data_IF_117470779829
#
_entry.id   IF_117470779829
#
_cell.length_a   1.000
_cell.length_b   1.000
_cell.length_c   1.000
_cell.angle_alpha   90.00
_cell.angle_beta   90.00
_cell.angle_gamma   90.00
#
_symmetry.space_group_name_H-M   'P 1'
#
loop_
_entity.id
_entity.type
_entity.pdbx_description
1 polymer ?
#
# COMPACT_ATOMS: atom_id res chain seq x y z
N UNK A 1 12.12 -2.67 -4.84
CA UNK A 1 10.61 -2.88 -4.27
C UNK A 1 9.38 -2.80 -5.15
N UNK A 2 7.99 -3.11 -5.16
CA UNK A 2 7.47 -3.54 -5.65
C UNK A 2 6.20 -2.57 -5.38
N UNK A 3 5.22 -1.65 -5.96
CA UNK A 3 4.47 -0.87 -5.32
C UNK A 3 2.87 -1.20 -5.99
N UNK A 4 2.20 -1.12 -5.62
CA UNK A 4 0.79 -1.08 -5.99
C UNK A 4 -0.04 0.35 -5.57
N UNK A 5 -0.25 1.30 -6.34
CA UNK A 5 -1.20 2.73 -7.07
C UNK A 5 -2.58 2.52 -7.36
N UNK A 6 -3.55 2.76 -6.11
CA UNK A 6 -4.90 2.43 -6.26
C UNK A 6 -5.24 3.69 -6.65
N UNK A 7 -5.63 4.74 -8.03
CA UNK A 7 -5.82 6.06 -7.74
C UNK A 7 -6.54 5.88 -9.16
N UNK A 8 -7.63 6.46 -9.53
CA UNK A 8 -8.13 6.53 -10.40
C UNK A 8 -8.11 8.01 -11.81
N UNK A 9 -7.32 9.00 -11.11
CA UNK A 9 -6.54 9.98 -11.50
C UNK A 9 -5.28 9.71 -11.84
N UNK A 10 -5.05 9.80 -13.58
CA UNK A 10 -3.17 9.20 -13.89
C UNK A 10 -2.41 10.15 -13.57
N UNK A 11 -3.15 11.65 -13.50
CA UNK A 11 -2.08 12.56 -12.97
C UNK A 11 -1.95 12.53 -11.67
N UNK A 12 -2.94 12.03 -10.70
CA UNK A 12 -2.27 11.90 -9.53
C UNK A 12 -1.19 10.81 -9.24
N UNK A 13 -1.72 9.57 -10.11
CA UNK A 13 -0.63 8.33 -10.33
C UNK A 13 0.75 8.93 -10.73
N UNK A 14 1.33 9.46 -11.47
CA UNK A 14 1.99 10.01 -12.30
C UNK A 14 3.01 11.22 -10.88
N UNK A 15 2.63 11.49 -10.02
CA UNK A 15 2.86 12.65 -9.36
C UNK A 15 3.42 11.87 -8.16
N UNK A 16 2.45 10.63 -7.42
CA UNK A 16 2.65 10.15 -6.61
C UNK A 16 4.26 9.53 -7.11
N UNK A 17 3.93 8.59 -8.37
CA UNK A 17 5.22 8.19 -8.37
C UNK A 17 6.71 8.76 -8.89
N UNK A 18 6.88 9.98 -9.21
CA UNK A 18 7.79 10.71 -9.76
C UNK A 18 8.61 11.22 -8.19
N UNK A 19 7.41 11.70 -6.97
CA UNK A 19 7.94 11.60 -5.77
C UNK A 19 8.38 10.14 -4.96
N UNK A 20 7.75 9.77 -5.25
CA UNK A 20 8.44 7.73 -5.20
C UNK A 20 10.06 7.69 -5.43
N UNK A 21 10.02 8.06 -6.68
CA UNK A 21 11.35 7.46 -7.30
C UNK A 21 12.08 8.75 -6.87
N UNK A 22 12.05 10.15 -7.16
CA UNK A 22 13.00 10.93 -6.46
C UNK A 22 13.44 10.52 -5.00
N UNK A 23 12.65 10.53 -4.27
CA UNK A 23 13.06 9.42 -2.83
C UNK A 23 13.92 8.57 -2.56
N UNK A 24 13.64 7.63 -3.60
CA UNK A 24 14.51 6.00 -3.54
C UNK A 24 15.84 6.47 -3.99
N UNK A 25 15.77 6.91 -5.32
CA UNK A 25 17.09 7.89 -5.72
C UNK A 25 18.03 8.20 -4.89
N UNK A 26 17.57 8.91 -3.51
CA UNK A 26 19.08 9.15 -2.99
C UNK A 26 19.46 8.00 -2.03
N UNK A 27 18.24 6.66 -1.70
CA UNK A 27 19.33 5.68 -1.25
C UNK A 27 19.68 4.58 -2.19
N UNK A 28 19.81 5.22 -3.28
CA UNK A 28 20.48 3.83 -4.29
C UNK A 28 19.20 3.22 -4.94
N UNK A 29 17.92 3.13 -4.10
CA UNK A 29 17.05 2.32 -4.34
C UNK A 29 15.73 2.67 -5.50
N UNK A 30 15.21 1.11 -6.30
CA UNK A 30 14.62 1.08 -7.15
C UNK A 30 13.34 0.41 -6.77
N UNK A 31 11.92 0.77 -7.74
CA UNK A 31 11.19 0.36 -7.45
C UNK A 31 9.91 0.23 -9.09
N UNK A 32 9.46 -0.91 -8.65
CA UNK A 32 8.29 -1.31 -9.30
C UNK A 32 7.17 -0.61 -8.90
N UNK A 33 5.79 -0.25 -9.67
CA UNK A 33 5.37 0.14 -9.79
C UNK A 33 3.91 -0.31 -10.99
N UNK A 34 2.91 -0.98 -10.12
CA UNK A 34 1.41 -1.23 -11.09
C UNK A 34 0.27 -0.25 -10.56
N UNK A 35 -0.43 -0.11 -11.32
CA UNK A 35 -1.44 1.15 -11.07
C UNK A 35 -2.81 0.85 -11.50
N UNK A 36 -4.13 1.12 -10.74
CA UNK A 36 -4.89 0.12 -10.83
C UNK A 36 -5.82 1.58 -10.38
N UNK A 37 -6.87 1.82 -11.55
CA UNK A 37 -7.81 3.08 -11.40
C UNK A 37 -9.52 2.54 -10.56
N UNK A 38 -9.22 1.49 -10.23
CA UNK A 38 -10.53 1.00 -9.21
C UNK A 38 -9.90 -0.21 -8.35
N UNK A 39 -10.55 -0.43 -7.16
CA UNK A 39 -10.54 -1.16 -6.66
C UNK A 39 -10.74 -2.80 -7.03
N UNK A 40 -11.40 -2.92 -7.63
CA UNK A 40 -11.71 -4.27 -7.71
C UNK A 40 -10.60 -5.08 -8.95
N UNK A 41 -10.41 -4.15 -10.04
CA UNK A 41 -9.05 -4.21 -10.54
C UNK A 41 -7.90 -4.79 -9.61
N UNK A 42 -7.49 -4.12 -9.07
CA UNK A 42 -6.58 -4.09 -7.73
C UNK A 42 -6.46 -5.44 -7.03
N UNK A 43 -7.70 -5.38 -6.40
CA UNK A 43 -8.26 -6.89 -5.89
C UNK A 43 -8.36 -8.22 -6.52
N UNK A 44 -8.40 -8.23 -7.61
CA UNK A 44 -8.29 -9.12 -8.89
C UNK A 44 -7.40 -9.20 -8.96
N UNK A 45 -5.93 -8.52 -9.12
CA UNK A 45 -4.54 -8.80 -9.68
C UNK A 45 -3.71 -9.14 -8.38
N UNK A 46 -4.31 -9.08 -7.23
CA UNK A 46 -3.40 -8.96 -6.11
C UNK A 46 -3.26 -10.17 -5.34
N UNK A 47 -1.54 -10.37 -4.90
CA UNK A 47 -1.84 -12.22 -4.53
C UNK A 47 -0.62 -11.72 -3.10
N UNK A 48 -0.76 -12.37 -2.06
CA UNK A 48 0.06 -12.58 -1.14
C UNK A 48 1.50 -12.17 -1.57
N UNK A 49 2.38 -11.37 -0.95
CA UNK A 49 3.77 -11.58 -1.07
C UNK A 49 4.59 -10.24 -2.48
N UNK A 50 3.24 -10.05 -3.58
CA UNK A 50 3.22 -9.66 -4.46
C UNK A 50 4.14 -8.24 -4.68
N UNK A 51 3.36 -7.07 -3.50
CA UNK A 51 3.55 -6.14 -3.67
C UNK A 51 4.39 -5.65 -1.65
N UNK A 52 5.33 -4.51 -1.74
CA UNK A 52 5.54 -4.18 -0.75
C UNK A 52 5.11 -3.01 0.19
N UNK A 53 3.94 -2.67 -0.66
CA UNK A 53 3.33 -1.54 -0.52
C UNK A 53 1.87 -1.61 -0.86
N UNK A 54 1.03 -0.97 -0.38
CA UNK A 54 -0.21 -0.15 -1.27
C UNK A 54 -0.61 0.87 -0.98
N UNK A 55 -0.38 1.93 -2.35
CA UNK A 55 -0.68 3.43 -2.40
C UNK A 55 -2.56 3.54 -2.73
N UNK A 56 -3.16 3.83 -1.53
CA UNK A 56 -4.97 3.28 -2.10
C UNK A 56 -5.50 5.07 -1.81
N UNK A 57 -6.07 5.46 -3.08
CA UNK A 57 -6.74 6.90 -2.73
C UNK A 57 -8.58 6.16 -2.05
N UNK A 58 -8.57 7.04 -1.43
CA UNK A 58 -10.09 6.48 -0.22
C UNK A 58 -11.54 7.17 -1.57
N UNK A 59 -10.90 8.27 -1.78
CA UNK A 59 -12.06 8.91 -2.92
C UNK A 59 -11.99 8.08 -4.67
N UNK A 60 -11.92 6.89 -4.84
CA UNK A 60 -12.41 5.87 -5.93
C UNK A 60 -13.63 6.44 -6.03
N UNK A 61 -13.75 5.72 -7.59
CA UNK A 61 -14.84 5.94 -8.85
C UNK A 61 -16.36 5.30 -7.35
N UNK A 62 -17.05 6.10 -7.52
CA UNK A 62 -18.44 6.18 -7.38
C UNK A 62 -19.46 5.29 -7.28
N UNK A 63 -18.74 4.33 -8.96
CA UNK A 63 -19.61 3.33 -9.17
C UNK A 63 -19.37 1.89 -8.49
N UNK A 64 -17.91 1.94 -7.46
CA UNK A 64 -17.67 0.61 -7.04
C UNK A 64 -17.10 0.64 -5.85
N UNK A 65 -16.53 -0.41 -5.36
CA UNK A 65 -15.96 0.07 -4.56
C UNK A 65 -14.96 1.36 -4.26
N UNK A 66 -15.18 2.15 -3.01
CA UNK A 66 -14.10 2.74 -2.68
C UNK A 66 -13.32 2.60 -1.80
N UNK A 67 -11.73 3.25 -1.56
CA UNK A 67 -10.60 2.97 -0.72
C UNK A 67 -10.65 2.15 0.97
N UNK A 68 -11.49 2.46 1.17
CA UNK A 68 -11.64 2.46 2.53
C UNK A 68 -12.47 0.57 2.23
N UNK A 69 -13.43 0.19 1.61
CA UNK A 69 -13.66 -0.75 1.49
C UNK A 69 -12.59 -1.90 0.39
N UNK A 70 -12.09 -1.29 -0.31
CA UNK A 70 -11.07 -1.88 -1.17
C UNK A 70 -10.12 -2.67 0.01
N UNK A 71 -9.98 -1.78 0.73
CA UNK A 71 -8.84 -2.05 2.14
C UNK A 71 -9.60 -3.10 2.90
N UNK A 72 -10.74 -3.06 3.49
CA UNK A 72 -11.11 -3.97 4.08
C UNK A 72 -11.21 -5.49 3.34
N UNK A 73 -11.53 -5.51 2.06
CA UNK A 73 -11.34 -6.79 1.63
C UNK A 73 -10.03 -6.86 1.40
N UNK A 74 -9.09 -6.34 1.34
CA UNK A 74 -7.47 -6.26 1.35
C UNK A 74 -7.08 -7.18 2.24
N UNK A 75 -7.88 -6.72 3.40
CA UNK A 75 -7.28 -7.27 5.11
C UNK A 75 -7.67 -8.52 5.35
N UNK A 76 -9.06 -9.13 5.11
CA UNK A 76 -9.40 -10.56 4.90
C UNK A 76 -8.48 -11.49 4.36
N UNK A 77 -7.42 -10.80 3.61
CA UNK A 77 -6.16 -12.08 3.15
C UNK A 77 -4.81 -11.47 2.98
N UNK A 78 -4.69 -10.45 3.75
CA UNK A 78 -3.59 -9.69 3.77
C UNK A 78 -3.29 -8.68 4.93
N UNK A 79 -3.20 -9.49 5.69
CA UNK A 79 -3.21 -8.32 7.13
C UNK A 79 -2.24 -7.41 7.55
N UNK A 80 -0.94 -7.63 7.02
CA UNK A 80 -0.02 -6.80 7.20
C UNK A 80 0.74 -6.41 6.25
N UNK A 81 0.17 -6.42 4.93
CA UNK A 81 1.09 -5.40 3.93
C UNK A 81 1.04 -3.72 4.58
N UNK A 82 1.64 -3.28 4.41
CA UNK A 82 2.11 -2.29 4.48
C UNK A 82 0.98 -1.15 3.52
N UNK A 83 -0.13 -0.04 4.09
CA UNK A 83 -1.09 0.41 3.17
C UNK A 83 -1.07 1.72 3.43
N UNK A 84 -0.88 2.48 2.74
CA UNK A 84 -0.74 3.80 2.79
C UNK A 84 -2.67 4.67 2.13
N UNK A 85 -3.21 5.03 3.06
CA UNK A 85 -4.14 6.04 2.44
C UNK A 85 -3.60 6.82 1.73
N UNK A 86 -4.38 7.46 0.76
CA UNK A 86 -4.29 9.03 -0.17
C UNK A 86 -5.54 10.04 0.08
N UNK A 87 -5.49 10.85 0.45
CA UNK A 87 -6.72 11.75 0.10
C UNK A 87 -6.74 13.06 -0.20
N UNK A 88 -7.41 13.35 -0.50
CA UNK A 88 -8.04 15.06 -0.24
C UNK A 88 -8.49 15.61 0.46
N UNK A 89 -9.46 14.29 1.81
CA UNK A 89 -10.05 14.80 2.38
C UNK A 89 -9.75 14.37 3.97
N UNK A 90 -9.72 16.07 4.92
CA UNK A 90 -8.79 16.29 5.93
C UNK A 90 -9.90 15.17 7.07
N UNK A 91 -11.14 14.64 6.60
CA UNK A 91 -11.65 14.01 8.18
C UNK A 91 -11.54 12.62 7.93
N UNK A 92 -10.76 11.82 7.70
CA UNK A 92 -10.89 10.68 7.84
C UNK A 92 -11.67 9.93 8.18
N UNK A 93 -12.34 9.05 7.68
CA UNK A 93 -13.74 7.99 8.22
C UNK A 93 -12.77 7.21 9.06
N UNK A 94 -13.18 6.99 10.54
CA UNK A 94 -12.97 6.11 11.40
C UNK A 94 -12.81 4.23 10.96
N UNK A 95 -13.72 4.14 10.54
CA UNK A 95 -13.34 3.11 9.26
C UNK A 95 -12.43 2.93 8.86
N UNK A 96 -11.25 3.84 8.48
CA UNK A 96 -10.17 3.50 7.60
C UNK A 96 -9.52 2.69 9.21
N UNK A 97 -9.62 3.44 10.15
CA UNK A 97 -8.68 2.79 11.32
C UNK A 97 -8.59 1.18 11.44
N UNK A 98 -10.07 0.56 11.16
CA UNK A 98 -10.19 -0.94 11.35
C UNK A 98 -9.22 -1.53 10.44
N UNK A 99 -8.73 -1.20 9.47
CA UNK A 99 -8.07 -1.74 7.98
C UNK A 99 -6.56 -1.62 8.79
N UNK A 100 -5.75 -0.35 9.95
CA UNK A 100 -4.56 -0.64 10.28
C UNK A 100 -3.81 0.06 8.96
N UNK A 101 -4.15 1.23 8.86
CA UNK A 101 -2.92 1.82 7.77
C UNK A 101 -1.94 2.08 8.58
N UNK A 102 -0.10 2.26 7.93
CA UNK A 102 0.78 2.57 8.18
C UNK A 102 0.28 4.26 8.20
N UNK A 103 0.14 4.60 6.95
CA UNK A 103 0.03 6.12 7.26
C UNK A 103 -1.09 6.56 6.55
N UNK A 104 -1.31 8.18 6.72
CA UNK A 104 -2.46 8.30 5.76
C UNK A 104 -1.74 9.88 4.77
N UNK A 105 -1.78 10.11 3.73
CA UNK A 105 -0.98 11.05 3.04
C UNK A 105 -2.19 12.05 2.51
N UNK A 106 -1.94 13.55 3.05
CA UNK A 106 -3.10 14.43 1.86
C UNK A 106 -2.43 14.63 0.75
N UNK A 107 -3.46 14.60 -0.16
CA UNK A 107 -2.80 15.41 -1.55
C UNK A 107 -3.57 17.35 -1.18
N UNK A 108 -2.93 17.63 -2.02
CA UNK A 108 -1.26 17.25 -2.66
C UNK A 108 -0.22 16.93 -1.93
N UNK A 109 0.27 15.49 -2.17
CA UNK A 109 1.64 14.75 -1.36
C UNK A 109 2.76 15.78 -1.76
N UNK A 110 3.14 16.46 -0.78
CA UNK A 110 4.56 16.95 -0.39
C UNK A 110 5.78 15.97 -0.08
N UNK A 111 6.79 16.05 -0.63
CA UNK A 111 8.21 15.43 -0.66
C UNK A 111 8.45 14.79 0.71
N UNK A 112 7.89 15.69 1.60
CA UNK A 112 8.55 15.85 3.34
C UNK A 112 7.79 14.63 3.86
N UNK A 113 6.61 14.47 3.60
CA UNK A 113 5.74 13.63 4.30
C UNK A 113 5.56 12.27 3.65
N UNK A 114 6.00 12.42 2.30
CA UNK A 114 6.14 10.98 1.68
C UNK A 114 7.66 10.50 1.95
N UNK A 115 8.83 11.41 1.89
CA UNK A 115 9.83 10.62 2.77
C UNK A 115 9.60 10.17 4.35
N UNK A 116 9.09 10.87 5.07
CA UNK A 116 8.67 9.78 6.37
C UNK A 116 7.92 8.66 6.33
N UNK A 117 6.74 8.87 5.35
CA UNK A 117 6.00 7.67 5.31
C UNK A 117 7.16 6.12 4.57
N UNK A 118 7.52 6.78 3.52
CA UNK A 118 9.20 5.57 3.06
C UNK A 118 10.01 4.95 3.77
N UNK A 119 10.25 6.01 4.71
CA UNK A 119 11.01 5.55 6.02
C UNK A 119 9.89 4.73 6.83
N UNK A 120 8.61 5.13 7.48
CA UNK A 120 7.85 4.34 7.87
C UNK A 120 7.88 2.79 7.34
N UNK A 121 7.77 2.67 5.93
CA UNK A 121 7.63 1.53 5.31
C UNK A 121 8.81 0.74 5.18
N UNK A 122 9.77 1.43 5.00
CA UNK A 122 11.42 0.86 5.04
C UNK A 122 11.24 0.23 6.72
N UNK A 123 11.08 0.50 7.57
CA UNK A 123 10.93 0.51 9.16
C UNK A 123 10.55 -1.18 9.22
N UNK A 124 9.45 -0.80 8.71
CA UNK A 124 8.30 -2.33 8.69
C UNK A 124 9.01 -3.18 7.98
N UNK A 125 9.53 -2.78 6.76
CA UNK A 125 10.20 -4.11 5.95
C UNK A 125 11.25 -4.58 6.93
N UNK A 126 11.99 -4.41 7.55
CA UNK A 126 13.04 -4.69 8.14
C UNK A 126 12.76 -5.40 9.44
N UNK A 127 11.73 -5.27 9.88
CA UNK A 127 11.19 -6.37 10.86
C UNK A 127 11.19 -7.78 10.97
N UNK A 128 11.70 -8.08 12.05
CA UNK A 128 11.41 -10.12 11.87
C UNK A 128 10.66 -10.41 10.85
N UNK A 129 9.55 -10.26 11.45
CA UNK A 129 8.24 -10.53 11.70
C UNK A 129 8.12 -10.58 9.90
N UNK A 130 8.67 -9.32 9.43
CA UNK A 130 7.45 -9.50 8.52
C UNK A 130 8.96 -10.16 7.00
N UNK A 131 9.95 -10.26 7.72
CA UNK A 131 11.08 -11.18 7.21
C UNK A 131 10.86 -12.23 6.80
N UNK A 132 10.53 -13.01 7.99
CA UNK A 132 10.25 -14.50 8.39
C UNK A 132 8.50 -14.77 7.27
N UNK A 133 7.64 -13.97 7.23
CA UNK A 133 6.69 -14.50 5.87
C UNK A 133 7.45 -13.91 4.89
N UNK A 134 7.91 -13.43 4.33
CA UNK A 134 8.28 -13.26 3.05
C UNK A 134 9.47 -14.15 2.12
N UNK A 135 10.07 -15.08 3.39
CA UNK A 135 10.64 -16.06 3.51
C UNK A 135 9.88 -17.24 3.27
N UNK A 136 8.81 -17.36 3.93
CA UNK A 136 7.72 -18.70 3.40
C UNK A 136 7.31 -18.17 2.52
N UNK A 137 6.41 -17.75 2.15
CA UNK A 137 6.31 -16.81 0.78
C UNK A 137 6.90 -17.52 -0.74
N UNK A 138 7.65 -17.04 -0.54
CA UNK A 138 8.88 -17.44 -1.28
C UNK A 138 9.08 -18.67 -1.72
N UNK A 139 8.99 -19.55 -0.80
CA UNK A 139 8.88 -21.01 -0.76
C UNK A 139 7.72 -21.69 -1.01
N UNK A 140 6.81 -20.45 -1.34
CA UNK A 140 5.55 -20.97 -1.64
C UNK A 140 4.68 -22.21 -0.74
N UNK A 141 4.64 -22.33 0.21
CA UNK A 141 3.83 -23.43 1.09
C UNK A 141 4.10 -23.19 2.69
N UNK A 142 2.69 -23.37 3.07
CA UNK A 142 2.14 -22.79 4.16
C UNK A 142 2.29 -21.39 4.42
N UNK A 143 2.71 -20.57 3.55
CA UNK A 143 2.65 -18.91 3.92
C UNK A 143 1.28 -18.38 4.50
N UNK A 144 0.34 -18.74 4.34
CA UNK A 144 -1.12 -18.03 4.75
C UNK A 144 -0.92 -18.31 6.09
N UNK A 145 -0.99 -19.80 6.52
CA UNK A 145 -0.78 -19.65 8.21
C UNK A 145 0.03 -19.26 8.85
N UNK A 146 1.37 -18.75 8.46
CA UNK A 146 2.56 -18.22 9.08
C UNK A 146 1.68 -16.82 9.18
N UNK A 147 1.16 -16.31 8.17
CA UNK A 147 0.51 -14.90 8.13
C UNK A 147 -0.34 -14.28 9.01
N UNK A 148 -1.14 -15.43 9.21
CA UNK A 148 -2.04 -15.31 10.61
C UNK A 148 -1.70 -15.92 11.41
N UNK A 149 -0.30 -15.96 12.02
CA UNK A 149 0.23 -16.49 13.32
C UNK A 149 0.99 -15.05 13.94
N UNK A 150 1.33 -14.28 12.40
CA UNK A 150 2.21 -12.98 13.04
C UNK A 150 1.51 -11.66 13.08
N UNK A 151 0.25 -11.97 13.52
CA UNK A 151 -0.97 -11.22 13.56
C UNK A 151 -1.02 -10.65 15.36
#
# INVERSE_FOLDING_TARGET
>A
MHFAIVEDLVMDQKHLIRLIQENLEKYHETADFDCFENGEDFLAHFSPGLYHAVFMDIMLDRTGLNGIETAEKLRSFAKRIPLIFITSERDYSLEGYRVHPLDYLLKPVDAASLSWCLDEIRTFLAEPAYIEIQESLGQGQASAKRIFLDD
#
